data_IF_850417682881
#
_entry.id   IF_850417682881
#
_cell.length_a   1.000
_cell.length_b   1.000
_cell.length_c   1.000
_cell.angle_alpha   90.00
_cell.angle_beta   90.00
_cell.angle_gamma   90.00
#
_symmetry.space_group_name_H-M   'P 1'
#
loop_
_entity.id
_entity.type
_entity.pdbx_description
1 polymer ?
#
# COMPACT_ATOMS: atom_id res chain seq x y z
N UNK A 1 4.35 -9.58 -24.29
CA UNK A 1 4.66 -9.87 -22.98
C UNK A 1 5.55 -10.64 -22.36
N UNK A 2 6.69 -10.68 -21.68
CA UNK A 2 7.45 -11.57 -20.89
C UNK A 2 6.38 -12.07 -19.56
N UNK A 3 6.52 -13.57 -20.05
CA UNK A 3 6.22 -14.95 -19.18
C UNK A 3 7.09 -14.69 -18.10
N UNK A 4 6.00 -14.00 -16.95
CA UNK A 4 7.46 -14.07 -15.66
C UNK A 4 7.72 -15.27 -14.86
N UNK A 5 8.55 -15.46 -14.25
CA UNK A 5 8.85 -16.70 -13.03
C UNK A 5 7.68 -17.14 -12.42
N UNK A 6 6.68 -16.16 -11.70
CA UNK A 6 5.68 -16.53 -10.69
C UNK A 6 4.56 -16.96 -11.92
N UNK A 7 4.30 -16.69 -13.18
CA UNK A 7 3.47 -17.47 -14.36
C UNK A 7 4.11 -18.67 -14.33
N UNK A 8 5.23 -18.97 -14.76
CA UNK A 8 5.48 -20.13 -15.07
C UNK A 8 6.03 -21.06 -13.57
N UNK A 9 6.14 -20.88 -12.64
CA UNK A 9 6.79 -21.55 -11.22
C UNK A 9 5.01 -22.20 -10.99
N UNK A 10 3.84 -20.96 -11.06
CA UNK A 10 2.36 -22.07 -10.72
C UNK A 10 2.08 -22.23 -11.88
N UNK A 11 2.19 -22.60 -12.87
CA UNK A 11 1.38 -22.53 -14.34
C UNK A 11 0.26 -21.84 -14.56
N UNK A 12 0.64 -20.41 -14.44
CA UNK A 12 -0.85 -19.86 -14.33
C UNK A 12 -1.08 -20.00 -16.01
N UNK A 13 -2.91 -20.19 -16.15
CA UNK A 13 -3.54 -19.47 -17.54
C UNK A 13 -3.76 -18.72 -17.52
N UNK A 14 -3.67 -18.12 -18.88
CA UNK A 14 -4.48 -16.94 -19.33
C UNK A 14 -5.86 -17.09 -19.79
N UNK A 15 -6.87 -16.32 -18.91
CA UNK A 15 -7.96 -16.47 -19.30
C UNK A 15 -8.40 -15.51 -20.99
N UNK A 16 -9.51 -15.79 -21.73
CA UNK A 16 -9.56 -15.27 -22.75
C UNK A 16 -9.86 -13.15 -22.45
N UNK A 17 -9.67 -12.86 -21.47
CA UNK A 17 -10.01 -11.78 -20.70
C UNK A 17 -8.44 -10.65 -20.55
N UNK A 18 -7.20 -11.88 -20.93
CA UNK A 18 -6.11 -11.33 -20.53
C UNK A 18 -5.68 -11.53 -19.12
N UNK A 19 -6.72 -12.09 -18.09
CA UNK A 19 -6.28 -11.89 -16.77
C UNK A 19 -5.34 -13.27 -16.60
N UNK A 20 -4.22 -13.50 -15.75
CA UNK A 20 -3.20 -15.06 -15.31
C UNK A 20 -4.64 -15.47 -13.97
N UNK A 21 -4.30 -16.76 -13.93
CA UNK A 21 -5.74 -17.34 -12.88
C UNK A 21 -4.78 -18.85 -12.67
N UNK A 22 -4.94 -19.51 -11.48
CA UNK A 22 -4.57 -20.70 -11.42
C UNK A 22 -5.45 -21.97 -12.37
N UNK A 23 -4.83 -22.81 -12.86
CA UNK A 23 -5.86 -23.55 -13.23
C UNK A 23 -6.69 -24.36 -12.24
N UNK A 24 -7.79 -24.43 -12.61
CA UNK A 24 -9.01 -24.88 -12.43
C UNK A 24 -9.36 -24.42 -10.95
N UNK A 25 -8.63 -23.10 -10.58
CA UNK A 25 -9.46 -22.40 -9.50
C UNK A 25 -11.26 -21.65 -9.78
N UNK A 26 -11.64 -21.49 -8.93
CA UNK A 26 -13.13 -21.42 -9.29
C UNK A 26 -12.77 -19.90 -8.61
N UNK A 27 -12.56 -19.18 -9.85
CA UNK A 27 -12.63 -17.71 -9.68
C UNK A 27 -13.18 -17.28 -8.91
N UNK A 28 -14.69 -17.82 -8.35
CA UNK A 28 -15.61 -16.96 -7.11
C UNK A 28 -15.13 -17.10 -5.99
N UNK A 29 -13.97 -17.91 -5.22
CA UNK A 29 -13.60 -18.38 -4.67
C UNK A 29 -12.27 -17.60 -3.50
N UNK A 30 -12.47 -16.54 -4.11
CA UNK A 30 -11.20 -15.79 -3.79
C UNK A 30 -11.75 -14.36 -2.98
N UNK A 31 -11.10 -14.01 -1.94
CA UNK A 31 -10.86 -12.65 -0.73
C UNK A 31 -12.22 -11.97 -0.69
N UNK A 32 -13.40 -12.24 -0.15
CA UNK A 32 -14.11 -11.15 -0.36
C UNK A 32 -13.88 -9.73 0.54
N UNK A 33 -12.72 -8.55 0.08
CA UNK A 33 -12.90 -7.55 0.50
C UNK A 33 -13.30 -6.70 -0.60
N UNK A 34 -14.19 -5.71 -0.45
CA UNK A 34 -14.86 -4.94 -1.23
C UNK A 34 -15.39 -3.57 -0.97
N UNK A 35 -15.14 -2.52 -1.79
CA UNK A 35 -15.79 -0.99 -1.41
C UNK A 35 -17.06 -1.00 -1.90
N UNK A 36 -18.00 -1.97 -2.42
CA UNK A 36 -19.35 -2.49 -2.87
C UNK A 36 -19.37 -2.81 -4.17
N UNK A 37 -20.38 -3.18 -4.86
CA UNK A 37 -20.61 -3.73 -5.98
C UNK A 37 -20.65 -2.19 -6.68
N UNK A 38 -21.41 -1.79 -6.32
CA UNK A 38 -21.71 -0.47 -6.71
C UNK A 38 -20.90 0.63 -7.22
N UNK A 39 -20.20 0.80 -6.33
CA UNK A 39 -18.57 1.79 -6.60
C UNK A 39 -17.58 1.07 -7.42
N UNK A 40 -16.97 -0.43 -7.38
CA UNK A 40 -16.36 -1.26 -7.94
C UNK A 40 -16.94 -1.33 -9.65
N UNK A 41 -18.56 -1.13 -9.95
CA UNK A 41 -18.54 -1.49 -10.84
C UNK A 41 -18.89 0.09 -11.89
N UNK A 42 -19.06 1.04 -11.23
CA UNK A 42 -18.55 2.39 -11.98
C UNK A 42 -17.29 2.77 -12.10
N UNK A 43 -16.02 2.74 -11.16
CA UNK A 43 -14.80 2.56 -11.41
C UNK A 43 -14.56 1.69 -12.15
N UNK A 44 -15.10 0.50 -12.61
CA UNK A 44 -14.94 -0.28 -14.04
C UNK A 44 -15.28 0.45 -15.40
N UNK A 45 -16.85 0.63 -15.11
CA UNK A 45 -17.21 1.27 -16.20
C UNK A 45 -16.48 2.87 -16.90
N UNK A 46 -15.50 3.66 -15.72
CA UNK A 46 -15.26 4.97 -16.12
C UNK A 46 -13.74 4.73 -16.16
N UNK A 47 -13.14 3.45 -15.57
CA UNK A 47 -11.62 2.95 -17.05
C UNK A 47 -11.73 2.45 -17.79
N UNK A 48 -13.00 1.54 -18.45
CA UNK A 48 -13.30 1.48 -19.91
C UNK A 48 -13.67 1.94 -20.99
N UNK A 49 -14.10 3.23 -20.46
CA UNK A 49 -14.71 4.27 -20.99
C UNK A 49 -13.48 5.26 -21.01
N UNK A 50 -12.54 5.44 -20.63
CA UNK A 50 -11.27 6.50 -20.55
C UNK A 50 -10.22 6.05 -21.56
N UNK A 51 -10.05 6.97 -22.74
CA UNK A 51 -8.92 7.27 -23.40
C UNK A 51 -7.71 7.46 -22.30
N UNK A 52 -7.70 7.55 -21.35
CA UNK A 52 -5.98 7.90 -20.92
C UNK A 52 -6.30 7.05 -19.37
N UNK A 53 -5.53 6.21 -19.07
CA UNK A 53 -5.64 5.73 -17.96
C UNK A 53 -4.34 5.56 -17.27
N UNK A 54 -3.26 6.24 -17.98
CA UNK A 54 -2.18 6.50 -16.75
C UNK A 54 -2.34 6.88 -15.38
N UNK A 55 -1.27 6.84 -14.81
CA UNK A 55 -1.19 7.23 -13.58
C UNK A 55 -1.44 8.68 -13.25
N UNK A 56 -1.50 9.90 -14.57
CA UNK A 56 -1.63 11.07 -14.52
C UNK A 56 -3.13 11.56 -14.93
N UNK A 57 -3.59 10.59 -15.16
CA UNK A 57 -4.91 11.20 -16.11
C UNK A 57 -5.90 11.92 -15.39
N UNK A 58 -6.05 13.20 -16.22
CA UNK A 58 -7.12 14.06 -15.63
C UNK A 58 -8.27 13.80 -16.18
N UNK A 59 -8.54 12.92 -17.08
CA UNK A 59 -9.92 12.46 -17.36
C UNK A 59 -10.07 11.67 -16.73
N UNK A 60 -9.23 10.63 -15.97
CA UNK A 60 -10.02 9.43 -14.57
C UNK A 60 -10.30 10.65 -13.41
N UNK A 61 -9.70 11.56 -13.01
CA UNK A 61 -9.70 12.54 -12.12
C UNK A 61 -11.15 13.27 -11.85
N UNK A 62 -11.91 13.38 -13.14
CA UNK A 62 -13.24 14.22 -13.66
C UNK A 62 -13.83 13.36 -13.24
N UNK A 63 -13.88 12.32 -13.15
CA UNK A 63 -14.94 11.34 -12.91
C UNK A 63 -14.97 11.05 -11.50
N UNK A 64 -14.29 11.63 -10.49
CA UNK A 64 -14.08 11.71 -8.95
C UNK A 64 -15.45 12.17 -8.32
N UNK A 65 -16.10 11.41 -7.70
CA UNK A 65 -17.44 11.78 -7.39
C UNK A 65 -17.61 11.65 -5.47
N UNK A 66 -16.96 10.69 -5.11
CA UNK A 66 -16.88 9.79 -3.57
C UNK A 66 -15.41 9.48 -3.49
N UNK A 67 -15.58 8.99 -1.95
CA UNK A 67 -14.56 8.30 -1.41
C UNK A 67 -13.53 6.71 -2.08
N UNK A 68 -14.32 6.60 -2.42
CA UNK A 68 -14.25 5.02 -3.62
C UNK A 68 -13.54 5.59 -4.84
N UNK A 69 -14.10 6.15 -5.87
CA UNK A 69 -13.86 7.09 -6.86
C UNK A 69 -12.24 7.83 -6.89
N UNK A 70 -12.76 8.63 -5.58
CA UNK A 70 -11.19 9.30 -5.30
C UNK A 70 -10.53 8.42 -4.89
N UNK A 71 -10.28 7.49 -4.06
CA UNK A 71 -9.24 6.82 -3.89
C UNK A 71 -8.76 5.79 -5.38
N UNK A 72 -9.63 5.65 -6.41
CA UNK A 72 -9.19 4.89 -7.07
C UNK A 72 -8.76 5.39 -8.84
N UNK A 73 -9.36 6.45 -8.94
CA UNK A 73 -9.31 7.05 -9.90
C UNK A 73 -8.01 8.42 -9.68
N UNK A 74 -7.93 9.16 -8.76
CA UNK A 74 -6.82 9.86 -8.36
C UNK A 74 -5.77 9.78 -8.69
N UNK A 75 -4.68 10.49 -9.72
CA UNK A 75 -3.55 10.96 -10.31
C UNK A 75 -2.14 10.56 -8.76
N UNK A 76 -2.94 11.72 -7.35
CA UNK A 76 -2.14 11.05 -5.87
C UNK A 76 -2.17 10.12 -5.55
N UNK A 77 -2.73 8.71 -5.77
CA UNK A 77 -2.23 7.65 -4.94
C UNK A 77 -0.84 7.04 -5.62
N UNK A 78 -0.21 7.70 -6.57
CA UNK A 78 1.25 7.32 -6.66
C UNK A 78 2.37 8.30 -6.18
N UNK A 79 1.43 9.83 -5.97
CA UNK A 79 2.57 10.40 -5.12
C UNK A 79 3.22 9.64 -3.67
N UNK A 80 2.62 8.41 -3.19
CA UNK A 80 3.63 7.42 -1.82
C UNK A 80 4.35 7.07 -2.84
N UNK A 81 4.81 6.30 -3.65
CA UNK A 81 5.91 5.79 -4.46
C UNK A 81 6.57 7.28 -5.11
N UNK A 82 5.99 8.30 -5.53
CA UNK A 82 6.69 9.62 -6.00
C UNK A 82 7.77 9.96 -5.48
N UNK A 83 7.46 9.65 -3.76
CA UNK A 83 8.50 10.17 -2.73
C UNK A 83 9.60 9.51 -2.78
N UNK A 84 10.02 8.11 -3.32
CA UNK A 84 10.86 7.31 -3.41
C UNK A 84 11.59 7.59 -4.85
N UNK A 85 12.98 7.28 -4.80
CA UNK A 85 14.19 6.81 -5.97
C UNK A 85 13.78 5.43 -6.53
N UNK A 86 12.89 5.01 -6.98
CA UNK A 86 12.50 3.60 -7.79
C UNK A 86 13.61 3.88 -9.20
N UNK A 87 14.63 4.34 -9.17
CA UNK A 87 15.65 3.73 -10.46
C UNK A 87 16.42 2.46 -9.74
N UNK A 88 16.38 1.79 -11.18
CA UNK A 88 17.27 0.49 -11.20
C UNK A 88 16.04 -0.91 -10.54
N UNK A 89 15.33 0.02 -10.20
CA UNK A 89 14.15 -1.45 -9.67
C UNK A 89 14.02 -1.63 -10.91
N UNK A 90 13.56 -2.97 -11.40
CA UNK A 90 13.85 -4.00 -12.86
C UNK A 90 12.54 -5.01 -13.12
N UNK A 91 12.11 -5.85 -11.90
CA UNK A 91 11.44 -6.57 -11.89
C UNK A 91 10.51 -6.77 -10.44
N UNK A 92 9.37 -6.44 -10.28
CA UNK A 92 8.44 -6.01 -9.13
C UNK A 92 7.28 -6.84 -9.08
N UNK A 93 6.84 -7.16 -7.41
CA UNK A 93 5.80 -7.56 -7.14
C UNK A 93 4.87 -6.71 -6.36
N UNK A 94 3.73 -6.41 -6.62
CA UNK A 94 2.50 -6.17 -6.03
C UNK A 94 1.79 -7.20 -5.43
N UNK A 95 1.45 -7.03 -4.14
CA UNK A 95 0.46 -8.20 -3.40
C UNK A 95 -0.72 -7.23 -2.93
N UNK A 96 -2.02 -7.54 -3.64
CA UNK A 96 -2.94 -6.73 -3.29
C UNK A 96 -2.94 -5.31 -3.84
N UNK A 97 -2.73 -6.05 -5.42
CA UNK A 97 -3.08 -4.33 -6.50
C UNK A 97 -4.57 -3.80 -6.25
N UNK A 98 -5.12 -3.93 -6.18
CA UNK A 98 -6.58 -3.54 -5.73
C UNK A 98 -6.87 -3.57 -7.53
N UNK A 99 -7.24 -2.12 -7.62
CA UNK A 99 -8.08 -1.55 -9.12
C UNK A 99 -6.55 -1.45 -9.65
N UNK A 100 -5.40 -1.71 -9.94
CA UNK A 100 -4.45 -1.60 -10.44
C UNK A 100 -3.71 0.13 -10.77
N UNK A 101 -4.06 0.80 -9.74
CA UNK A 101 -3.71 2.18 -9.36
C UNK A 101 -1.78 2.47 -8.99
N UNK A 102 -1.72 1.58 -8.49
CA UNK A 102 -0.21 1.65 -8.00
C UNK A 102 0.64 0.77 -9.29
N UNK A 103 0.24 -0.37 -9.47
CA UNK A 103 0.77 -1.33 -10.07
C UNK A 103 1.05 -0.71 -11.73
N UNK A 104 -0.13 0.25 -12.43
CA UNK A 104 -0.17 1.03 -13.39
C UNK A 104 1.13 2.09 -13.11
N UNK A 105 1.59 2.76 -12.23
CA UNK A 105 2.59 3.52 -11.89
C UNK A 105 4.05 3.46 -12.13
N UNK A 106 3.81 2.25 -11.57
CA UNK A 106 4.73 1.31 -11.46
C UNK A 106 5.21 0.67 -12.81
N UNK A 107 4.23 0.03 -13.61
CA UNK A 107 4.94 -0.25 -15.12
C UNK A 107 4.85 1.10 -16.26
N UNK A 108 4.33 2.12 -15.62
CA UNK A 108 4.88 3.34 -15.92
C UNK A 108 6.66 3.41 -16.16
N UNK A 109 7.12 3.49 -14.97
CA UNK A 109 8.17 3.57 -14.76
C UNK A 109 9.27 3.12 -14.86
N UNK A 110 9.17 1.98 -15.96
CA UNK A 110 9.35 0.85 -16.82
C UNK A 110 9.67 -0.28 -15.67
N UNK A 111 9.44 -0.59 -14.61
CA UNK A 111 9.82 -1.98 -14.55
C UNK A 111 8.61 -3.14 -14.97
N UNK A 112 9.17 -4.24 -14.71
CA UNK A 112 8.46 -5.49 -14.85
C UNK A 112 7.85 -5.89 -13.94
N UNK A 113 6.34 -5.46 -14.04
CA UNK A 113 5.58 -5.37 -12.94
C UNK A 113 4.65 -7.37 -12.87
N UNK A 114 4.45 -7.98 -11.71
CA UNK A 114 3.71 -8.98 -11.53
C UNK A 114 2.72 -8.60 -10.14
N UNK A 115 1.42 -8.07 -10.43
CA UNK A 115 0.22 -8.06 -9.48
C UNK A 115 -0.95 -8.59 -9.24
N UNK A 116 -0.51 -8.98 -8.19
CA UNK A 116 -1.42 -10.25 -8.06
C UNK A 116 -2.62 -9.46 -7.22
N UNK A 117 -3.74 -9.95 -7.55
CA UNK A 117 -4.88 -9.55 -6.71
C UNK A 117 -6.20 -10.80 -6.62
N UNK A 118 -6.89 -10.73 -5.18
CA UNK A 118 -7.56 -11.61 -4.41
C UNK A 118 -9.07 -11.91 -4.78
N UNK A 119 -9.40 -10.23 -5.25
CA UNK A 119 -10.76 -10.02 -5.75
C UNK A 119 -10.99 -10.04 -7.21
N UNK A 120 -11.83 -10.62 -7.91
CA UNK A 120 -11.91 -11.10 -9.61
C UNK A 120 -11.95 -10.05 -9.99
N UNK A 121 -13.16 -9.15 -9.61
CA UNK A 121 -13.65 -7.64 -9.86
C UNK A 121 -12.50 -6.43 -9.98
N UNK A 122 -11.81 -6.67 -8.84
CA UNK A 122 -10.91 -5.92 -8.72
C UNK A 122 -9.14 -6.02 -9.94
N UNK A 123 -9.34 -7.47 -9.96
CA UNK A 123 -8.57 -7.75 -10.74
C UNK A 123 -8.38 -7.56 -12.33
N UNK A 124 -10.13 -7.58 -12.95
CA UNK A 124 -10.55 -7.04 -13.92
C UNK A 124 -10.57 -5.83 -14.21
N UNK A 125 -10.78 -4.61 -13.00
CA UNK A 125 -10.18 -3.25 -12.93
C UNK A 125 -9.11 -2.80 -13.65
N UNK A 126 -8.06 -3.57 -12.69
CA UNK A 126 -6.72 -3.38 -12.78
C UNK A 126 -6.29 -3.64 -13.96
N UNK A 127 -6.98 -4.45 -14.40
CA UNK A 127 -6.51 -5.11 -15.93
C UNK A 127 -6.71 -4.11 -17.29
N UNK A 128 -7.55 -4.13 -17.24
CA UNK A 128 -8.54 -2.64 -17.68
C UNK A 128 -7.63 -1.67 -18.00
N UNK A 129 -7.46 -0.90 -16.46
CA UNK A 129 -6.30 0.17 -16.21
C UNK A 129 -5.25 -0.27 -16.80
N UNK A 130 -4.40 -1.16 -16.96
CA UNK A 130 -3.49 -1.68 -17.56
C UNK A 130 -2.98 -2.50 -19.19
N UNK A 131 -4.27 -1.97 -19.55
CA UNK A 131 -4.52 -2.76 -21.47
C UNK A 131 -3.62 -2.45 -22.21
N UNK A 132 -2.84 -1.12 -22.35
CA UNK A 132 -1.73 -1.08 -23.49
C UNK A 132 -0.61 -1.01 -23.03
N UNK A 133 -0.27 -1.82 -21.51
CA UNK A 133 0.75 -2.08 -20.84
C UNK A 133 1.59 -3.57 -21.29
N UNK A 134 2.87 -2.96 -22.05
CA UNK A 134 3.30 -4.50 -22.14
C UNK A 134 4.13 -5.21 -21.29
N UNK A 135 4.56 -4.45 -19.94
CA UNK A 135 5.50 -5.16 -19.22
C UNK A 135 4.77 -5.01 -17.61
N UNK A 136 3.20 -5.26 -17.70
CA UNK A 136 2.78 -6.06 -16.32
C UNK A 136 1.73 -7.03 -16.66
N UNK A 137 1.71 -7.98 -15.82
CA UNK A 137 0.89 -9.02 -15.36
C UNK A 137 -0.01 -8.83 -14.45
N UNK A 138 -1.21 -8.94 -14.76
CA UNK A 138 -2.11 -8.95 -13.47
C UNK A 138 -2.73 -10.75 -13.34
N UNK A 139 -2.53 -10.77 -12.01
CA UNK A 139 -3.12 -12.48 -11.66
C UNK A 139 -4.09 -12.40 -10.35
N UNK A 140 -4.93 -12.70 -11.35
CA UNK A 140 -6.44 -13.45 -9.46
C UNK A 140 -6.16 -14.07 -9.41
N UNK A 141 -5.49 -14.14 -8.11
CA UNK A 141 -5.24 -15.30 -7.07
C UNK A 141 -4.86 -15.08 -5.24
N UNK A 142 -5.73 -15.30 -4.79
CA UNK A 142 -5.06 -15.39 -3.54
C UNK A 142 -3.80 -15.71 -3.17
N UNK A 143 -3.12 -14.66 -3.04
CA UNK A 143 -1.19 -14.82 -3.01
C UNK A 143 -0.83 -15.71 -2.07
N UNK A 144 -1.20 -16.29 -1.26
CA UNK A 144 -1.12 -17.28 -0.14
C UNK A 144 -1.32 -19.08 -1.14
N UNK A 145 -2.10 -18.74 -2.30
CA UNK A 145 -1.90 -20.25 -2.75
C UNK A 145 -1.27 -20.46 -4.27
N UNK A 146 -0.36 -19.01 -4.47
CA UNK A 146 0.98 -19.03 -5.29
C UNK A 146 2.24 -19.00 -4.21
N UNK A 147 2.69 -19.84 -5.48
CA UNK A 147 4.19 -20.02 -4.55
C UNK A 147 5.41 -18.93 -5.35
N UNK A 148 5.53 -18.07 -4.97
CA UNK A 148 6.61 -17.03 -5.10
C UNK A 148 8.35 -17.19 -5.48
N UNK A 149 8.29 -17.61 -6.50
CA UNK A 149 9.82 -17.58 -7.56
C UNK A 149 11.19 -16.91 -6.03
N UNK A 150 11.67 -18.06 -6.12
CA UNK A 150 13.08 -17.10 -4.88
C UNK A 150 13.84 -16.35 -6.14
N UNK A 151 14.32 -15.37 -5.20
CA UNK A 151 15.79 -15.09 -5.65
C UNK A 151 14.91 -13.85 -7.34
N UNK A 152 13.92 -13.36 -7.15
CA UNK A 152 13.16 -12.70 -8.33
C UNK A 152 12.98 -11.28 -8.57
N UNK A 153 12.86 -10.49 -7.36
CA UNK A 153 12.57 -9.48 -7.61
C UNK A 153 13.05 -8.13 -6.87
N UNK A 154 13.32 -7.40 -7.54
CA UNK A 154 14.00 -6.39 -6.59
C UNK A 154 13.17 -5.59 -5.75
N UNK A 155 11.86 -5.06 -5.32
CA UNK A 155 11.18 -4.96 -5.04
C UNK A 155 9.77 -6.08 -4.91
N UNK A 156 9.00 -6.05 -3.43
CA UNK A 156 7.54 -6.09 -3.23
C UNK A 156 7.40 -4.88 -2.60
N UNK A 157 5.93 -5.23 -3.23
CA UNK A 157 4.93 -3.91 -2.64
C UNK A 157 3.84 -4.63 -1.91
N UNK A 158 3.42 -4.34 -0.89
CA UNK A 158 2.48 -4.55 -0.27
C UNK A 158 1.58 -3.30 0.35
N UNK A 159 1.09 -2.28 -0.26
CA UNK A 159 0.38 -0.93 0.22
C UNK A 159 -1.06 -1.73 0.41
N UNK A 160 -1.26 -1.16 2.29
CA UNK A 160 -2.62 -1.45 2.79
C UNK A 160 -2.97 -3.35 2.61
N UNK A 161 -2.02 -3.88 3.18
CA UNK A 161 -2.23 -5.33 2.74
C UNK A 161 -1.88 -6.34 4.38
N UNK A 162 -0.49 -6.28 5.15
CA UNK A 162 -0.46 -6.63 6.42
C UNK A 162 -1.79 -6.46 7.27
N UNK A 163 -2.43 -5.36 7.18
CA UNK A 163 -3.66 -5.41 8.26
C UNK A 163 -4.45 -6.63 7.87
N UNK A 164 -4.27 -7.13 7.60
CA UNK A 164 -5.26 -8.27 6.76
C UNK A 164 -4.54 -9.57 7.26
N UNK A 165 -3.56 -9.44 7.63
CA UNK A 165 -2.32 -10.62 7.45
C UNK A 165 -3.06 -11.89 7.83
N UNK A 166 -3.79 -12.13 9.25
CA UNK A 166 -4.60 -13.15 10.09
C UNK A 166 -5.38 -13.46 9.06
N UNK A 167 -6.37 -12.65 8.40
CA UNK A 167 -7.23 -13.47 7.13
C UNK A 167 -6.71 -14.19 6.36
N UNK A 168 -5.49 -13.99 5.53
CA UNK A 168 -4.70 -14.72 4.56
C UNK A 168 -4.16 -15.58 5.51
N UNK A 169 -3.29 -15.58 6.78
CA UNK A 169 -3.17 -16.47 7.28
C UNK A 169 -3.68 -17.01 8.41
N UNK A 170 -5.18 -17.67 8.46
CA UNK A 170 -5.91 -18.28 9.97
C UNK A 170 -5.48 -19.33 10.73
N UNK A 171 -4.40 -19.96 10.14
CA UNK A 171 -3.74 -20.66 11.04
C UNK A 171 -2.73 -20.76 11.32
N UNK A 172 -2.25 -19.06 11.84
CA UNK A 172 -1.09 -18.53 12.87
C UNK A 172 -1.66 -18.36 13.93
N UNK A 173 -0.68 -18.13 15.29
CA UNK A 173 -1.24 -18.25 16.44
C UNK A 173 -2.29 -16.98 16.70
N UNK A 174 -1.83 -15.45 16.13
CA UNK A 174 -2.22 -14.45 16.55
C UNK A 174 -1.86 -13.79 15.30
N UNK A 175 -2.33 -12.44 14.94
CA UNK A 175 -2.11 -11.71 14.26
C UNK A 175 -0.34 -11.43 13.53
N UNK A 176 0.22 -11.28 14.74
CA UNK A 176 2.14 -10.82 14.42
C UNK A 176 2.45 -12.00 13.90
N UNK A 177 2.15 -13.42 14.59
CA UNK A 177 2.60 -14.30 14.00
C UNK A 177 2.46 -14.56 12.29
N UNK A 178 1.17 -14.00 12.08
CA UNK A 178 0.43 -14.39 11.09
C UNK A 178 1.45 -13.05 9.58
N UNK A 179 1.94 -11.82 10.25
CA UNK A 179 2.67 -10.81 9.79
C UNK A 179 4.12 -11.63 9.27
N UNK A 180 4.59 -12.28 10.07
CA UNK A 180 6.04 -12.73 10.04
C UNK A 180 5.66 -13.59 8.97
N UNK A 181 4.69 -14.75 9.02
CA UNK A 181 4.62 -15.67 7.93
C UNK A 181 4.80 -14.97 6.62
N UNK A 182 3.68 -13.93 6.20
CA UNK A 182 4.04 -13.67 5.03
C UNK A 182 5.47 -12.79 4.49
N UNK A 183 5.97 -11.72 5.56
CA UNK A 183 7.25 -11.33 5.62
C UNK A 183 8.07 -12.54 5.25
N UNK A 184 8.31 -13.63 5.52
CA UNK A 184 8.99 -14.67 5.77
C UNK A 184 8.93 -15.47 4.28
N UNK A 185 7.49 -15.40 3.36
CA UNK A 185 7.46 -15.71 1.79
C UNK A 185 8.03 -14.49 1.15
N UNK A 186 7.85 -13.37 1.15
CA UNK A 186 8.03 -12.30 0.49
C UNK A 186 9.33 -12.28 0.31
N UNK A 187 10.37 -12.66 1.61
CA UNK A 187 11.57 -12.62 1.92
C UNK A 187 12.81 -13.67 0.80
N UNK A 188 11.98 -14.62 0.76
CA UNK A 188 12.54 -15.41 -0.10
C UNK A 188 12.80 -15.16 -1.72
N UNK A 189 11.32 -14.85 -1.53
CA UNK A 189 11.19 -13.95 -3.23
C UNK A 189 12.24 -12.96 -3.75
N UNK A 190 12.99 -12.14 -2.69
CA UNK A 190 13.63 -11.20 -3.23
C UNK A 190 14.78 -11.30 -3.38
N UNK A 191 15.58 -10.85 -4.46
CA UNK A 191 16.83 -10.83 -4.68
C UNK A 191 17.57 -10.26 -3.93
N UNK A 192 19.11 -10.62 -3.59
CA UNK A 192 19.93 -10.37 -1.94
C UNK A 192 19.66 -9.39 -1.75
N UNK A 193 19.44 -8.00 -2.32
CA UNK A 193 19.65 -6.50 -2.22
C UNK A 193 17.86 -6.11 -2.57
N UNK A 194 17.04 -7.21 -2.46
CA UNK A 194 15.93 -6.77 -2.99
C UNK A 194 15.45 -6.11 -1.37
N UNK A 195 14.12 -5.18 -2.12
CA UNK A 195 13.39 -4.96 -0.56
C UNK A 195 12.05 -5.25 -0.43
N UNK A 196 11.18 -5.33 0.52
CA UNK A 196 9.96 -4.87 0.78
C UNK A 196 9.51 -3.40 1.11
N UNK A 197 8.37 -2.95 0.20
CA UNK A 197 8.14 -1.49 0.29
C UNK A 197 6.38 -2.05 1.14
N UNK A 198 6.10 -0.91 2.15
CA UNK A 198 5.23 -1.63 2.36
C UNK A 198 4.02 -0.60 2.87
N UNK A 199 3.24 -0.05 2.38
CA UNK A 199 2.39 1.02 3.56
C UNK A 199 1.03 0.54 4.17
N UNK A 200 0.77 1.31 5.42
CA UNK A 200 0.01 1.18 6.33
C UNK A 200 -0.17 2.35 7.26
N UNK A 201 -1.80 2.18 8.05
CA UNK A 201 -2.16 3.01 9.00
C UNK A 201 -1.13 2.69 10.51
N UNK A 202 -1.58 3.50 10.93
CA UNK A 202 -1.06 3.61 12.30
C UNK A 202 -1.50 3.89 13.43
N UNK A 203 -2.09 2.47 14.20
CA UNK A 203 -3.18 2.25 15.09
C UNK A 203 -3.34 3.65 15.86
N UNK A 204 -2.44 4.07 16.40
CA UNK A 204 -2.20 5.55 17.11
C UNK A 204 -2.12 6.78 16.62
N UNK A 205 -2.11 6.53 15.25
CA UNK A 205 -2.15 8.27 14.51
C UNK A 205 -3.18 9.11 14.79
N UNK A 206 -3.13 9.96 14.61
CA UNK A 206 -3.24 11.66 14.95
C UNK A 206 -4.89 11.73 15.01
N UNK A 207 -5.21 11.21 13.93
CA UNK A 207 -6.46 11.39 13.30
C UNK A 207 -7.65 10.56 14.37
N UNK A 208 -7.08 8.97 14.98
CA UNK A 208 -7.58 8.48 15.59
C UNK A 208 -7.52 8.92 16.89
N UNK A 209 -6.71 9.70 17.65
CA UNK A 209 -7.05 9.80 19.04
C UNK A 209 -7.90 11.91 18.55
N UNK A 210 -7.89 11.97 17.68
CA UNK A 210 -8.91 13.01 17.43
C UNK A 210 -10.47 12.07 16.79
N UNK A 211 -10.60 11.01 17.05
CA UNK A 211 -12.11 10.33 17.05
C UNK A 211 -12.32 10.08 15.59
N UNK A 212 -11.34 10.23 15.09
CA UNK A 212 -11.81 9.60 13.34
C UNK A 212 -12.02 8.06 13.59
N UNK A 213 -13.02 7.42 12.67
CA UNK A 213 -13.31 6.30 12.73
C UNK A 213 -11.74 5.77 12.48
N UNK A 214 -11.81 4.39 12.74
CA UNK A 214 -10.65 3.10 12.26
C UNK A 214 -11.12 3.03 10.80
N UNK A 215 -10.78 2.28 10.21
CA UNK A 215 -10.60 2.77 8.65
C UNK A 215 -11.14 1.49 7.94
N UNK A 216 -11.19 0.32 8.60
CA UNK A 216 -11.47 -1.20 8.59
C UNK A 216 -13.09 -1.58 9.21
N UNK A 217 -13.08 -0.99 10.43
CA UNK A 217 -14.01 -1.30 11.43
C UNK A 217 -15.31 -0.55 11.17
N UNK A 218 -14.64 0.82 10.76
CA UNK A 218 -15.72 2.29 10.93
C UNK A 218 -16.01 2.67 12.56
N UNK A 219 -15.25 1.95 13.41
CA UNK A 219 -15.30 1.97 14.50
C UNK A 219 -14.40 3.42 15.49
N UNK A 220 -14.58 4.61 15.97
CA UNK A 220 -13.71 5.23 16.90
C UNK A 220 -12.83 4.43 17.83
N UNK A 221 -11.74 4.86 17.87
CA UNK A 221 -10.79 4.17 19.22
C UNK A 221 -10.52 2.73 19.20
N UNK A 222 -11.13 2.15 18.34
CA UNK A 222 -10.88 0.35 18.44
C UNK A 222 -9.35 -0.13 18.59
N UNK A 223 -8.70 0.94 17.38
CA UNK A 223 -7.30 0.51 17.18
C UNK A 223 -6.19 0.71 18.17
N UNK A 224 -6.78 2.07 19.08
CA UNK A 224 -5.69 2.58 20.44
C UNK A 224 -6.72 1.43 21.84
N UNK A 225 -7.80 1.00 21.30
CA UNK A 225 -7.69 -0.04 22.61
C UNK A 225 -7.37 -1.57 22.46
N UNK A 226 -6.74 -1.30 21.54
CA UNK A 226 -5.73 -2.55 20.95
C UNK A 226 -6.99 -3.73 20.35
N UNK A 227 -7.98 -3.58 19.22
CA UNK A 227 -8.51 -4.31 18.94
C UNK A 227 -8.90 -5.63 19.71
N UNK A 228 -10.36 -6.45 19.29
CA UNK A 228 -11.03 -7.61 20.10
C UNK A 228 -9.70 -8.31 19.09
N UNK A 229 -9.56 -9.68 20.32
CA UNK A 229 -8.79 -10.77 19.40
C UNK A 229 -9.23 -11.66 18.79
N UNK A 230 -11.07 -11.30 18.52
CA UNK A 230 -11.45 -11.90 17.27
C UNK A 230 -11.17 -11.15 15.89
N UNK A 231 -10.47 -10.07 16.50
CA UNK A 231 -10.62 -8.94 15.01
C UNK A 231 -10.76 -9.10 13.28
N UNK A 232 -9.44 -9.96 13.30
CA UNK A 232 -8.58 -10.75 11.97
C UNK A 232 -8.05 -9.87 10.85
N UNK A 233 -8.25 -7.98 11.27
CA UNK A 233 -7.90 -7.05 10.95
C UNK A 233 -6.84 -6.43 12.26
N UNK A 234 -5.76 -6.04 11.94
CA UNK A 234 -4.97 -5.01 12.48
C UNK A 234 -4.06 -4.55 12.09
N UNK A 235 -3.85 -2.91 12.53
CA UNK A 235 -2.60 -2.16 12.15
C UNK A 235 -1.80 -2.21 13.84
N UNK A 236 -0.46 -1.57 13.13
CA UNK A 236 0.23 -1.62 13.83
C UNK A 236 0.75 -0.21 14.50
N UNK A 237 1.51 0.29 15.51
CA UNK A 237 2.12 1.20 16.01
C UNK A 237 3.63 1.08 15.55
N UNK A 238 4.66 2.52 15.53
CA UNK A 238 5.91 2.13 14.88
C UNK A 238 6.79 0.80 16.17
N UNK A 239 6.73 1.35 17.40
CA UNK A 239 7.36 -0.17 17.86
C UNK A 239 7.22 -1.07 17.69
N UNK A 240 5.88 -1.64 17.31
CA UNK A 240 5.56 -2.71 16.85
C UNK A 240 5.81 -3.46 15.69
N UNK A 241 6.17 -2.11 14.59
CA UNK A 241 6.91 -2.63 13.53
C UNK A 241 8.13 -2.59 13.58
N UNK A 242 9.00 -1.71 14.57
CA UNK A 242 10.48 -2.10 14.70
C UNK A 242 10.63 -3.12 14.92
N UNK A 243 9.55 -3.86 15.77
CA UNK A 243 9.87 -5.14 16.46
C UNK A 243 9.46 -5.90 15.66
N UNK A 244 8.82 -6.16 14.81
CA UNK A 244 8.30 -7.03 13.83
C UNK A 244 9.39 -7.49 12.61
N UNK A 245 10.18 -6.55 12.15
CA UNK A 245 10.97 -6.22 11.27
C UNK A 245 12.64 -6.89 11.67
N UNK A 246 12.59 -6.53 13.38
CA UNK A 246 13.71 -6.88 13.89
C UNK A 246 13.81 -8.60 14.34
N UNK A 247 12.70 -8.79 14.20
CA UNK A 247 12.57 -10.45 14.61
C UNK A 247 12.51 -11.02 12.67
N UNK A 248 11.96 -10.85 11.83
CA UNK A 248 12.16 -10.79 10.90
C UNK A 248 13.59 -10.61 9.65
N UNK A 249 14.63 -10.48 10.58
CA UNK A 249 15.64 -10.11 10.03
C UNK A 249 15.80 -9.00 9.14
N UNK A 250 14.97 -8.20 8.97
CA UNK A 250 15.07 -6.65 7.93
C UNK A 250 15.82 -5.84 8.91
N UNK A 251 16.72 -5.74 9.27
CA UNK A 251 17.23 -5.06 10.09
C UNK A 251 17.56 -3.36 9.17
N UNK A 252 17.34 -3.57 8.34
CA UNK A 252 17.85 -2.52 7.31
C UNK A 252 16.63 -1.91 6.57
N UNK A 253 16.12 -1.01 7.39
CA UNK A 253 14.47 -0.18 7.48
C UNK A 253 14.85 1.07 7.74
N UNK A 254 13.65 1.71 6.80
CA UNK A 254 13.61 3.58 6.69
C UNK A 254 12.06 3.42 6.81
N UNK A 255 11.61 4.66 7.52
CA UNK A 255 10.43 4.77 7.76
C UNK A 255 9.95 6.37 7.24
N UNK A 256 9.01 6.60 6.60
CA UNK A 256 8.84 7.71 5.78
C UNK A 256 7.19 8.05 6.37
N UNK A 257 6.84 9.23 6.67
CA UNK A 257 5.57 9.54 7.00
C UNK A 257 4.70 10.28 6.36
N UNK A 258 3.73 9.72 5.66
CA UNK A 258 2.72 10.42 4.13
C UNK A 258 1.96 11.21 5.33
N UNK A 259 1.35 12.66 4.99
CA UNK A 259 0.57 13.34 5.30
C UNK A 259 -0.64 13.30 4.27
N UNK A 260 -1.79 13.50 4.73
CA UNK A 260 -2.43 13.61 5.77
C UNK A 260 -2.14 11.89 6.02
N UNK A 261 -2.39 10.78 5.01
CA UNK A 261 -1.54 9.49 5.08
C UNK A 261 -1.24 8.96 3.90
N UNK A 262 -1.02 7.58 4.02
CA UNK A 262 -0.52 6.99 2.94
C UNK A 262 -1.85 6.68 1.39
N UNK A 263 -2.70 6.61 1.80
CA UNK A 263 -3.47 6.39 1.21
C UNK A 263 -3.43 7.78 -0.24
N UNK A 264 -3.86 9.08 -0.02
CA UNK A 264 -3.36 10.17 -0.76
C UNK A 264 -2.17 11.25 -0.35
N UNK A 265 -1.47 10.67 -0.11
CA UNK A 265 -0.31 11.75 0.40
C UNK A 265 0.02 13.43 -0.25
N UNK A 266 0.18 13.97 0.35
CA UNK A 266 0.42 15.39 0.07
C UNK A 266 1.54 15.74 0.27
N UNK A 267 2.41 15.38 1.25
CA UNK A 267 3.52 15.30 1.70
C UNK A 267 4.26 14.07 2.21
N UNK A 268 5.39 13.86 1.80
CA UNK A 268 6.00 12.22 2.44
C UNK A 268 7.35 13.35 2.77
N UNK A 269 7.37 12.84 4.55
CA UNK A 269 8.91 13.18 5.34
C UNK A 269 9.33 11.77 5.96
N UNK A 270 10.88 12.10 5.39
CA UNK A 270 11.70 10.56 5.72
C UNK A 270 11.64 10.90 7.62
N UNK A 271 11.65 10.04 7.90
CA UNK A 271 12.25 9.82 9.59
C UNK A 271 13.29 10.50 10.19
N UNK A 272 14.38 10.95 9.64
CA UNK A 272 15.51 11.33 9.86
C UNK A 272 15.27 13.03 9.77
N UNK A 273 14.13 13.67 8.50
CA UNK A 273 13.90 14.73 9.06
C UNK A 273 13.03 15.29 9.20
N UNK A 274 11.96 14.52 10.03
CA UNK A 274 10.75 14.82 11.28
C UNK A 274 11.60 15.17 12.38
N UNK A 275 12.87 15.14 12.47
CA UNK A 275 13.65 15.58 14.15
C UNK A 275 14.17 16.67 13.96
N UNK A 276 14.23 17.26 12.15
CA UNK A 276 14.40 18.74 12.30
C UNK A 276 13.93 19.71 12.15
N UNK A 277 14.20 21.18 13.15
CA UNK A 277 13.11 21.68 13.71
C UNK A 277 12.03 22.55 12.38
N UNK A 278 12.43 22.40 11.18
CA UNK A 278 11.58 23.14 10.30
C UNK A 278 10.63 21.66 9.45
N UNK A 279 10.50 20.88 10.47
CA UNK A 279 10.01 19.46 9.50
C UNK A 279 8.51 19.72 10.04
N UNK A 280 7.93 20.38 10.92
CA UNK A 280 6.49 20.79 11.08
C UNK A 280 6.25 21.65 9.99
N UNK A 281 6.56 22.89 9.20
CA UNK A 281 6.20 23.79 8.24
C UNK A 281 5.80 23.48 7.04
N UNK A 282 6.42 21.96 6.98
CA UNK A 282 5.88 21.09 5.67
C UNK A 282 4.60 20.46 5.82
N UNK A 283 3.57 20.82 7.22
CA UNK A 283 2.70 20.32 7.04
C UNK A 283 1.57 21.06 7.29
N UNK A 284 1.84 22.62 7.03
CA UNK A 284 0.68 23.83 7.43
C UNK A 284 -0.28 23.68 6.27
N UNK A 285 -1.25 23.42 6.70
CA UNK A 285 -2.92 23.19 5.67
C UNK A 285 -2.77 21.82 5.32
N UNK A 286 -2.29 20.95 5.65
CA UNK A 286 -2.24 19.28 5.88
C UNK A 286 -2.92 19.09 7.32
N UNK A 287 -4.72 18.24 6.73
CA UNK A 287 -5.47 17.95 7.66
C UNK A 287 -5.71 16.61 7.76
N UNK A 288 -5.93 16.33 8.59
CA UNK A 288 -6.21 14.60 8.83
C UNK A 288 -7.74 14.28 8.32
N UNK A 289 -8.04 13.07 7.71
CA UNK A 289 -8.82 13.15 7.31
C UNK A 289 -10.19 11.82 8.00
N UNK A 290 -11.12 11.72 8.03
CA UNK A 290 -11.96 10.54 7.91
C UNK A 290 -12.48 10.53 6.84
N UNK A 291 -12.51 9.21 6.29
CA UNK A 291 -13.20 8.69 5.16
C UNK A 291 -14.50 8.52 4.76
N UNK A 292 -15.32 8.44 5.75
CA UNK A 292 -16.29 8.03 5.91
C UNK A 292 -17.07 9.08 6.69
N UNK A 293 -16.69 9.80 7.53
CA UNK A 293 -17.61 11.24 8.40
C UNK A 293 -16.94 12.66 8.60
N UNK A 294 -17.43 13.57 8.57
CA UNK A 294 -16.41 14.82 8.83
C UNK A 294 -15.91 14.80 10.27
N UNK A 295 -14.65 14.85 10.19
CA UNK A 295 -13.36 15.08 11.49
C UNK A 295 -13.63 16.72 11.63
N UNK A 296 -13.97 16.48 13.48
CA UNK A 296 -13.74 18.11 13.62
C UNK A 296 -12.75 17.78 14.71
N UNK A 297 -11.94 18.74 14.85
CA UNK A 297 -10.93 18.50 15.47
C UNK A 297 -11.16 19.85 16.77
N UNK A 298 -10.87 19.08 18.06
CA UNK A 298 -11.06 20.24 19.27
C UNK A 298 -9.75 21.45 19.26
N UNK A 299 -8.51 20.84 18.54
CA UNK A 299 -7.17 21.67 18.57
C UNK A 299 -6.54 21.82 17.45
N UNK A 300 -5.87 22.98 17.11
CA UNK A 300 -4.99 22.94 16.10
C UNK A 300 -3.94 22.15 15.57
N UNK A 301 -4.26 21.21 14.46
CA UNK A 301 -3.44 20.44 14.39
C UNK A 301 -1.84 20.79 14.13
N UNK A 302 -2.15 21.72 13.68
CA UNK A 302 -0.49 22.32 13.49
C UNK A 302 0.46 22.72 13.94
N UNK A 303 -0.51 23.33 15.28
CA UNK A 303 0.45 23.59 16.63
C UNK A 303 0.57 22.16 17.20
N UNK A 304 -0.04 21.12 16.85
CA UNK A 304 0.37 19.57 17.45
C UNK A 304 1.43 19.23 16.74
N UNK A 305 1.52 19.00 15.36
CA UNK A 305 2.71 18.99 15.30
C UNK A 305 3.80 19.54 15.31
N UNK A 306 3.92 21.09 15.76
CA UNK A 306 5.41 21.88 16.10
C UNK A 306 5.42 21.21 17.40
N UNK A 307 4.30 21.03 18.38
CA UNK A 307 4.84 20.44 19.74
C UNK A 307 5.77 18.65 19.73
N UNK A 308 4.66 18.01 18.41
CA UNK A 308 5.29 16.87 18.60
C UNK A 308 7.07 16.93 17.40
N UNK A 309 6.97 17.80 16.86
CA UNK A 309 8.51 17.96 16.18
C UNK A 309 9.38 18.08 17.33
N UNK A 310 9.24 19.46 18.38
CA UNK A 310 10.12 19.35 19.60
C UNK A 310 10.52 18.72 20.07
N UNK A 311 9.39 17.04 20.61
CA UNK A 311 9.77 16.69 21.13
C UNK A 311 10.14 15.34 20.17
N UNK A 312 10.61 15.19 18.81
CA UNK A 312 10.88 14.00 18.44
C UNK A 312 9.57 12.95 17.98
N UNK A 313 8.26 13.51 17.99
CA UNK A 313 7.38 12.39 18.50
C UNK A 313 6.77 12.34 17.09
N UNK A 314 7.10 13.52 16.26
CA UNK A 314 6.72 13.35 14.94
C UNK A 314 5.82 11.98 14.02
N UNK A 315 6.21 11.06 14.05
CA UNK A 315 6.51 9.55 13.21
C UNK A 315 5.69 9.13 14.10
N UNK A 316 5.52 9.20 15.77
CA UNK A 316 4.70 8.16 16.39
C UNK A 316 3.44 8.71 16.07
N UNK A 317 2.90 9.92 15.65
CA UNK A 317 1.44 10.29 15.60
C UNK A 317 1.20 10.43 14.07
N UNK A 318 2.12 10.30 13.37
CA UNK A 318 1.59 10.56 11.97
C UNK A 318 0.86 8.91 11.26
N UNK A 319 -0.37 9.86 10.47
CA UNK A 319 -1.50 8.63 10.64
C UNK A 319 -1.30 6.83 9.71
N UNK A 320 0.21 6.93 9.16
CA UNK A 320 0.36 6.27 8.79
C UNK A 320 1.74 6.02 7.85
N UNK A 321 2.30 4.72 7.70
CA UNK A 321 4.14 5.05 7.12
C UNK A 321 3.75 4.45 6.15
N UNK A 322 4.90 4.64 5.56
CA UNK A 322 5.75 4.06 4.41
C UNK A 322 7.30 3.48 4.80
N UNK A 323 6.91 2.06 4.86
CA UNK A 323 8.35 1.56 5.24
C UNK A 323 8.91 0.50 4.02
N UNK A 324 10.45 1.33 3.77
CA UNK A 324 11.22 -0.01 3.46
C UNK A 324 12.28 -0.76 3.95
N UNK A 325 11.81 -2.02 4.07
CA UNK A 325 12.55 -2.91 4.66
C UNK A 325 13.68 -3.36 3.77
N UNK A 326 15.05 -4.19 4.12
CA UNK A 326 15.76 -5.21 3.01
C UNK A 326 16.31 -5.51 4.33
N UNK A 327 17.18 -6.39 4.24
CA UNK A 327 18.72 -7.72 4.55
C UNK A 327 19.67 -6.49 4.77
N UNK A 328 19.78 -6.04 3.70
CA UNK A 328 21.28 -4.88 3.34
C UNK A 328 21.01 -3.79 4.03
N UNK A 329 22.05 -3.04 4.66
CA UNK A 329 21.96 -1.64 5.34
C UNK A 329 21.93 -0.04 4.07
N UNK A 330 22.16 -0.69 2.29
CA UNK A 330 22.30 0.47 1.54
C UNK A 330 20.92 0.30 0.88
N UNK A 331 20.06 -0.95 0.51
CA UNK A 331 19.32 -0.34 -0.38
C UNK A 331 17.06 0.19 -0.06
N UNK A 332 17.54 -0.02 1.19
CA UNK A 332 16.61 0.54 1.76
C UNK A 332 16.79 2.67 1.71
N UNK A 333 17.92 2.95 2.22
CA UNK A 333 18.06 4.25 2.39
C UNK A 333 18.73 4.78 0.62
N UNK A 334 18.90 4.04 -0.28
CA UNK A 334 19.09 4.08 -1.37
C UNK A 334 17.86 5.03 -2.16
N UNK A 335 16.81 4.15 -1.63
CA UNK A 335 15.53 4.28 -2.59
C UNK A 335 14.65 5.81 -1.66
N UNK A 336 15.03 5.64 -0.43
CA UNK A 336 14.30 6.71 0.42
C UNK A 336 15.47 7.86 0.80
N UNK A 337 15.94 8.48 -0.57
CA UNK A 337 17.32 9.49 -0.88
C UNK A 337 16.65 11.11 -0.86
N UNK A 338 15.39 10.63 -0.51
CA UNK A 338 14.30 12.69 -0.02
C UNK A 338 14.53 12.90 1.48
N UNK A 339 14.66 13.82 1.69
CA UNK A 339 14.20 14.12 3.21
C UNK A 339 13.10 14.45 3.28
N UNK A 340 12.33 15.35 1.69
CA UNK A 340 10.65 15.50 2.01
C UNK A 340 10.55 15.52 0.40
N UNK A 341 9.22 14.77 0.61
CA UNK A 341 8.73 15.48 -1.07
C UNK A 341 7.25 16.12 -0.68
N UNK A 342 6.87 16.96 -2.10
CA UNK A 342 5.34 17.79 -1.50
C UNK A 342 5.00 17.45 -3.11
N UNK A 343 3.82 17.35 -3.09
CA UNK A 343 2.72 16.91 -4.28
C UNK A 343 1.92 17.99 -4.57
N UNK A 344 1.94 18.91 -5.30
CA UNK A 344 0.71 19.90 -5.54
C UNK A 344 0.27 19.42 -6.70
N UNK A 345 -1.38 19.18 -6.15
CA UNK A 345 -2.78 18.40 -6.74
C UNK A 345 -3.06 19.46 -8.00
#
# INVERSE_FOLDING_TARGET
MTVSNLITENKLEQADSGLWHLPGSDIEQTFAYSDGDIEEDYVLEVIEGAKDTSSTSVELESHIRDWPSEYHLTSKRANLLRALDLSGLEQVLELGCGCGAISRYLAEQGMNVDAVEGSPRRASIAHSRCRELDNINIINSNFNHLRLPENSYDAVFLIGVFEYAKRFCPHAVDDRAAVLEIIAAVQRSLKPDGVIITAIENRIGLKYLMGATEDHYGVPYIGIHRYPESAGIRTYDNAEWRSILAEAGLNSNVFLAPFPDYKIPRVVLHEEFLKQPEASLHLRGSVSRDYLRALNSDFDEYLFWQTCNQNNSMLEFSNSYLIIAGRNSNTADRLAVYDFSHFTG
#
